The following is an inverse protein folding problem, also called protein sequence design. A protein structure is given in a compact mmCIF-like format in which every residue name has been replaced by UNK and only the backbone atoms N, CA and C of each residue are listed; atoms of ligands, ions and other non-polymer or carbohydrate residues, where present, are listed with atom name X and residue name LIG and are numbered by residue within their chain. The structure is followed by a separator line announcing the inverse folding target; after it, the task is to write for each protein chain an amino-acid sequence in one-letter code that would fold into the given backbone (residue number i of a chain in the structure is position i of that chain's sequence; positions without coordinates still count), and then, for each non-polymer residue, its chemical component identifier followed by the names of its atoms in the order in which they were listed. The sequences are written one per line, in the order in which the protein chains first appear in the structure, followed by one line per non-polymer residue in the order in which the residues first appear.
data_IF_639566383722
#
_entry.id   IF_639566383722
#
_cell.length_a   1.000
_cell.length_b   1.000
_cell.length_c   1.000
_cell.angle_alpha   90.00
_cell.angle_beta   90.00
_cell.angle_gamma   90.00
#
_symmetry.space_group_name_H-M   'P 1'
#
loop_
_entity.id
_entity.type
_entity.pdbx_description
1 polymer ?
#
# COMPACT_ATOMS: atom_id res chain seq x y z
N UNK A 1 0.10 8.01 -5.93
CA UNK A 1 0.04 6.49 -5.57
C UNK A 1 0.76 6.58 -4.35
N UNK A 2 -0.26 5.51 -3.97
CA UNK A 2 0.59 5.07 -2.13
C UNK A 2 1.32 3.83 -2.34
N UNK A 3 1.43 3.04 -1.08
CA UNK A 3 2.48 1.97 -0.97
C UNK A 3 1.56 0.71 0.20
N UNK A 4 1.94 0.07 -0.42
CA UNK A 4 1.08 -1.83 0.54
C UNK A 4 2.48 -1.68 1.21
N UNK A 5 2.19 -2.35 2.83
CA UNK A 5 3.42 -2.65 3.25
C UNK A 5 3.30 -4.35 3.25
N UNK A 6 4.75 -4.79 2.88
CA UNK A 6 5.22 -6.00 2.75
C UNK A 6 5.52 -7.16 3.60
N UNK A 7 6.04 -6.57 4.99
CA UNK A 7 6.58 -7.15 6.20
C UNK A 7 6.03 -7.79 7.10
N UNK A 8 5.01 -6.83 7.26
CA UNK A 8 4.13 -6.65 8.23
C UNK A 8 4.48 -7.01 9.67
N UNK A 9 5.61 -6.90 10.26
CA UNK A 9 6.50 -6.84 11.34
C UNK A 9 5.89 -6.18 12.90
N UNK A 10 5.34 -4.94 12.49
CA UNK A 10 4.57 -4.19 13.32
C UNK A 10 3.08 -3.18 12.57
N UNK A 11 1.88 -3.65 13.08
CA UNK A 11 0.62 -3.01 12.33
C UNK A 11 0.97 -1.27 12.51
N UNK A 12 1.18 -0.78 13.32
CA UNK A 12 1.16 0.86 13.60
C UNK A 12 2.24 1.35 12.24
N UNK A 13 3.22 0.41 12.53
CA UNK A 13 3.93 1.26 11.47
C UNK A 13 3.86 0.65 10.21
N UNK A 14 3.25 -0.25 9.89
CA UNK A 14 2.26 -0.44 8.44
C UNK A 14 1.73 0.48 8.36
N UNK A 15 0.21 0.97 8.84
CA UNK A 15 -0.42 2.12 8.99
C UNK A 15 0.17 3.34 8.65
N UNK A 16 1.63 3.43 9.31
CA UNK A 16 2.19 4.65 9.20
C UNK A 16 2.60 4.87 7.69
N UNK A 17 3.48 3.95 7.48
CA UNK A 17 3.54 3.79 6.18
C UNK A 17 2.70 4.17 5.12
N UNK A 18 1.81 3.43 4.64
CA UNK A 18 0.17 3.34 4.32
C UNK A 18 -0.21 4.31 4.26
N UNK A 19 0.02 5.47 5.05
CA UNK A 19 -1.27 6.70 5.20
C UNK A 19 -0.36 8.16 4.91
N UNK A 20 1.09 7.75 4.75
CA UNK A 20 2.10 9.26 4.96
C UNK A 20 2.80 9.37 3.65
N UNK A 21 3.42 7.92 3.20
CA UNK A 21 4.24 7.67 2.33
C UNK A 21 4.22 7.38 1.06
N UNK A 22 4.35 8.82 -0.14
CA UNK A 22 3.51 8.57 -1.16
C UNK A 22 4.95 8.40 -2.61
N UNK A 23 4.23 8.16 -3.77
CA UNK A 23 5.01 8.29 -4.90
C UNK A 23 4.14 9.38 -5.87
N UNK A 24 4.68 10.39 -6.73
CA UNK A 24 4.81 10.98 -7.79
C UNK A 24 5.66 10.76 -8.98
N UNK A 25 4.95 10.52 -9.95
CA UNK A 25 5.53 9.91 -11.54
C UNK A 25 5.12 11.16 -12.33
N UNK A 26 6.06 11.99 -13.00
CA UNK A 26 5.89 12.83 -13.63
C UNK A 26 7.02 12.87 -14.69
N UNK A 27 7.30 13.94 -16.05
CA UNK A 27 8.18 13.90 -17.14
C UNK A 27 8.96 14.90 -15.76
N UNK A 28 10.22 15.02 -16.11
CA UNK A 28 11.67 15.57 -16.06
C UNK A 28 11.53 17.27 -15.78
N UNK A 29 10.57 17.84 -16.12
CA UNK A 29 9.78 19.46 -15.42
C UNK A 29 9.01 19.29 -14.39
N UNK A 30 8.39 18.13 -13.69
CA UNK A 30 7.63 17.74 -12.47
C UNK A 30 5.96 18.30 -13.53
N UNK A 31 6.05 17.84 -14.99
CA UNK A 31 4.51 17.98 -15.85
C UNK A 31 4.06 16.81 -16.21
N UNK A 32 3.57 16.16 -16.78
CA UNK A 32 2.73 15.28 -17.57
C UNK A 32 2.49 14.78 -19.12
N UNK A 33 4.10 15.68 -19.74
CA UNK A 33 3.76 14.76 -21.26
C UNK A 33 4.33 13.75 -21.20
N UNK A 34 3.10 13.36 -21.75
CA UNK A 34 3.50 11.89 -22.21
C UNK A 34 3.91 11.28 -22.84
N UNK A 35 4.78 12.25 -23.73
CA UNK A 35 5.80 11.42 -24.74
C UNK A 35 7.15 12.08 -24.40
N UNK A 36 7.72 11.99 -23.52
CA UNK A 36 8.37 12.89 -22.50
C UNK A 36 9.58 11.45 -22.42
N UNK A 37 10.82 11.77 -22.81
CA UNK A 37 12.14 10.44 -23.11
C UNK A 37 12.45 10.60 -21.92
N UNK A 38 12.35 11.05 -20.75
CA UNK A 38 12.84 10.69 -19.37
C UNK A 38 11.69 10.72 -18.03
N UNK A 39 11.40 10.52 -16.94
CA UNK A 39 10.55 10.12 -15.71
C UNK A 39 11.15 9.98 -14.81
N UNK A 40 10.72 10.92 -13.39
CA UNK A 40 11.07 11.59 -12.97
C UNK A 40 9.83 10.85 -11.48
N UNK A 41 10.48 9.82 -10.80
CA UNK A 41 9.88 9.16 -9.57
C UNK A 41 9.98 10.22 -8.32
N UNK A 42 9.41 10.78 -7.50
CA UNK A 42 9.21 11.81 -6.64
C UNK A 42 8.66 10.99 -5.76
N UNK A 43 9.49 10.51 -4.42
CA UNK A 43 8.64 9.98 -2.83
C UNK A 43 9.05 10.91 -2.21
N UNK A 44 7.92 10.99 -1.33
CA UNK A 44 7.47 12.25 -0.55
C UNK A 44 6.98 11.24 0.80
N UNK A 45 7.01 12.25 2.34
CA UNK A 45 6.80 11.52 3.58
C UNK A 45 6.09 13.09 3.97
N UNK A 46 4.74 12.71 3.71
CA UNK A 46 4.30 14.19 3.70
C UNK A 46 3.52 13.82 5.40
N UNK A 47 3.55 12.97 6.20
CA UNK A 47 2.68 12.93 7.68
C UNK A 47 3.83 13.55 8.64
N UNK A 48 3.37 13.30 9.77
CA UNK A 48 4.05 14.12 10.94
C UNK A 48 4.71 12.57 11.45
N UNK A 49 4.36 11.61 11.60
CA UNK A 49 4.75 10.54 12.37
C UNK A 49 6.12 10.41 11.80
N UNK A 50 7.07 9.66 12.58
CA UNK A 50 8.48 9.60 12.48
C UNK A 50 8.33 8.04 11.72
N UNK A 51 9.68 8.39 11.05
CA UNK A 51 9.66 7.42 9.48
C UNK A 51 10.43 7.88 8.93
N UNK A 52 11.29 7.08 7.78
CA UNK A 52 12.30 7.79 7.32
C UNK A 52 12.69 6.96 6.04
N UNK A 53 12.01 7.06 4.79
CA UNK A 53 12.58 6.38 3.33
C UNK A 53 14.06 6.28 3.12
N UNK A 54 14.92 4.95 3.64
CA UNK A 54 16.24 4.93 3.38
C UNK A 54 16.90 4.09 1.87
N UNK A 55 15.78 3.50 1.59
CA UNK A 55 16.13 2.84 0.23
C UNK A 55 14.98 3.07 -0.51
N UNK A 56 15.02 3.12 -2.21
CA UNK A 56 14.33 3.24 -3.01
C UNK A 56 14.76 2.13 -4.11
N UNK A 57 14.09 1.15 -4.54
CA UNK A 57 14.03 0.26 -5.42
C UNK A 57 13.10 0.75 -6.47
N UNK A 58 13.64 0.38 -8.09
CA UNK A 58 12.55 0.18 -8.90
C UNK A 58 12.69 -1.31 -9.39
N UNK A 59 11.57 -2.08 -9.52
CA UNK A 59 11.68 -2.97 -10.73
C UNK A 59 11.31 -3.15 -11.96
N UNK A 60 11.16 -2.91 -12.89
CA UNK A 60 10.83 -2.59 -14.19
C UNK A 60 11.20 -3.85 -14.88
N UNK A 61 10.18 -4.75 -15.14
CA UNK A 61 10.04 -6.08 -15.99
C UNK A 61 10.36 -5.96 -17.95
N UNK A 62 9.74 -5.09 -18.07
CA UNK A 62 9.69 -4.61 -19.69
C UNK A 62 11.08 -3.61 -19.76
N UNK A 63 11.61 -3.52 -19.15
CA UNK A 63 13.38 -2.59 -19.27
C UNK A 63 12.76 -1.40 -20.08
N UNK A 64 12.20 -0.66 -19.56
CA UNK A 64 11.48 0.94 -19.60
C UNK A 64 12.47 1.70 -19.67
N UNK A 65 13.06 1.69 -18.52
CA UNK A 65 14.65 2.52 -18.18
C UNK A 65 15.71 2.01 -18.55
N UNK A 66 16.41 3.37 -18.93
CA UNK A 66 17.92 2.68 -19.46
C UNK A 66 18.91 3.16 -18.43
N UNK A 67 18.55 3.96 -17.41
CA UNK A 67 19.51 4.22 -16.50
C UNK A 67 18.78 5.42 -15.52
N UNK A 68 19.45 5.81 -14.47
CA UNK A 68 19.50 7.09 -13.31
C UNK A 68 20.17 8.14 -14.04
N UNK A 69 19.73 9.10 -14.76
CA UNK A 69 19.95 10.18 -15.11
C UNK A 69 21.68 11.24 -14.33
N UNK A 70 22.77 11.42 -15.04
CA UNK A 70 23.32 12.48 -14.62
C UNK A 70 23.15 13.28 -13.63
N UNK A 71 23.34 13.34 -12.27
CA UNK A 71 22.38 14.33 -11.52
C UNK A 71 21.28 14.11 -11.24
N UNK A 72 20.45 13.29 -11.61
CA UNK A 72 19.02 12.47 -11.43
C UNK A 72 18.75 12.39 -9.83
N UNK A 73 19.38 12.31 -9.02
CA UNK A 73 18.98 12.18 -7.48
C UNK A 73 18.81 13.84 -6.74
N UNK A 74 17.85 14.23 -6.77
CA UNK A 74 17.26 15.55 -6.07
C UNK A 74 16.94 15.19 -4.49
N UNK A 75 16.78 16.00 -3.66
CA UNK A 75 16.19 16.24 -2.20
C UNK A 75 15.59 17.03 -2.34
N UNK A 76 15.40 16.96 -1.26
CA UNK A 76 13.98 18.62 -0.42
C UNK A 76 14.93 19.47 0.75
N UNK A 77 16.38 19.46 0.53
CA UNK A 77 17.29 19.85 1.37
C UNK A 77 17.91 19.65 2.47
N UNK A 78 18.56 20.31 3.50
CA UNK A 78 19.37 19.84 4.31
C UNK A 78 19.23 18.93 5.19
N UNK A 79 19.72 17.55 4.91
CA UNK A 79 19.20 16.25 5.41
C UNK A 79 19.27 14.71 4.39
N UNK A 80 18.08 15.48 3.60
CA UNK A 80 18.15 14.51 2.13
C UNK A 80 19.17 13.88 1.52
N UNK A 81 19.74 12.92 1.41
CA UNK A 81 21.17 12.62 0.64
C UNK A 81 20.92 11.13 0.13
N UNK A 82 21.01 11.11 -1.06
CA UNK A 82 20.94 9.19 -1.42
C UNK A 82 22.28 9.12 -2.36
N UNK A 83 22.64 8.50 -3.28
CA UNK A 83 23.02 7.87 -4.01
C UNK A 83 22.71 6.83 -4.78
N UNK A 84 22.93 6.39 -6.25
CA UNK A 84 22.85 5.08 -6.61
C UNK A 84 23.30 3.69 -5.83
N UNK A 85 22.71 2.65 -5.57
CA UNK A 85 23.73 1.57 -4.85
C UNK A 85 24.00 0.72 -5.75
N UNK A 86 25.19 0.53 -5.50
CA UNK A 86 26.22 -0.17 -6.31
C UNK A 86 25.95 -2.16 -5.68
N UNK A 87 25.39 -2.72 -6.50
CA UNK A 87 25.03 -4.41 -5.76
C UNK A 87 23.65 -4.94 -5.63
N UNK A 88 23.51 -5.97 -5.69
CA UNK A 88 22.62 -7.00 -5.20
C UNK A 88 21.60 -6.41 -4.24
N UNK A 89 20.36 -5.90 -5.01
CA UNK A 89 19.81 -4.65 -3.76
C UNK A 89 18.85 -4.93 -2.69
N UNK A 90 18.28 -6.34 -2.40
CA UNK A 90 17.43 -6.87 -1.67
C UNK A 90 16.57 -5.92 -1.08
N UNK A 91 15.29 -5.76 -1.39
CA UNK A 91 13.80 -5.16 -0.92
C UNK A 91 13.57 -5.87 0.68
N UNK A 92 13.90 -5.61 1.80
CA UNK A 92 13.55 -6.61 2.84
C UNK A 92 11.68 -7.50 2.78
N UNK A 93 11.41 -8.66 2.71
CA UNK A 93 10.39 -9.01 2.52
C UNK A 93 9.62 -9.05 0.77
N UNK A 94 10.53 -8.55 0.33
CA UNK A 94 10.75 -8.75 -1.62
C UNK A 94 10.80 -9.87 -2.08
N UNK A 95 11.06 -10.50 -1.80
CA UNK A 95 11.91 -11.89 -2.24
C UNK A 95 10.85 -13.14 -1.79
N UNK A 96 9.62 -12.71 -0.56
CA UNK A 96 8.13 -13.34 -0.61
C UNK A 96 7.94 -13.98 -1.75
N UNK A 97 7.19 -15.45 -2.03
CA UNK A 97 6.47 -16.03 -3.02
C UNK A 97 4.79 -15.03 -3.68
N UNK A 98 5.08 -14.22 -2.52
CA UNK A 98 3.16 -13.54 -2.74
C UNK A 98 3.54 -12.21 -3.11
N UNK A 99 4.70 -11.93 -2.86
CA UNK A 99 5.60 -10.34 -3.93
C UNK A 99 6.41 -10.18 -4.93
N UNK A 100 7.34 -11.36 -4.90
CA UNK A 100 7.95 -11.79 -6.02
C UNK A 100 8.45 -10.50 -6.51
N UNK A 101 9.00 -9.08 -5.94
CA UNK A 101 9.84 -8.44 -6.49
C UNK A 101 11.46 -8.41 -6.47
N UNK A 102 11.68 -8.01 -7.77
CA UNK A 102 12.99 -8.49 -8.41
C UNK A 102 13.54 -6.51 -8.25
N UNK A 103 14.36 -6.30 -8.17
CA UNK A 103 14.92 -4.54 -8.34
C UNK A 103 15.82 -4.81 -9.65
N UNK A 104 16.12 -4.12 -10.64
CA UNK A 104 17.01 -3.68 -11.66
C UNK A 104 17.56 -2.65 -10.86
N UNK A 105 17.09 -1.80 -10.31
CA UNK A 105 17.38 -0.60 -9.77
C UNK A 105 17.36 -0.06 -8.41
N UNK A 106 18.38 0.83 -7.58
CA UNK A 106 17.95 1.34 -6.77
C UNK A 106 19.00 2.55 -6.22
N UNK A 107 18.33 3.15 -5.46
CA UNK A 107 19.52 4.59 -4.58
C UNK A 107 18.98 3.95 -3.10
N UNK A 108 19.94 4.67 -2.12
CA UNK A 108 20.41 4.45 -0.98
C UNK A 108 20.70 5.54 -0.30
N UNK A 109 20.07 6.20 0.85
CA UNK A 109 20.70 7.46 1.57
C UNK A 109 21.73 6.93 2.18
N UNK A 110 22.98 8.49 2.22
CA UNK A 110 24.23 8.40 2.55
C UNK A 110 24.27 7.49 4.24
N UNK A 111 25.23 7.19 4.73
CA UNK A 111 25.55 7.66 6.12
C UNK A 111 25.51 9.16 6.75
N UNK A 112 24.69 9.12 7.90
CA UNK A 112 24.07 8.09 8.83
C UNK A 112 22.80 7.84 8.27
N UNK A 113 22.21 6.61 7.62
CA UNK A 113 21.53 6.35 6.80
C UNK A 113 19.91 7.06 6.88
N UNK A 114 19.40 6.58 8.54
CA UNK A 114 18.01 7.21 8.45
C UNK A 114 17.69 8.60 8.86
N UNK A 115 18.91 9.47 9.27
CA UNK A 115 19.10 10.91 9.53
C UNK A 115 18.81 11.73 8.09
N UNK A 116 19.86 10.81 7.03
CA UNK A 116 19.82 11.25 5.62
C UNK A 116 18.60 10.35 4.34
N UNK A 117 18.04 9.77 5.22
CA UNK A 117 16.82 9.39 4.18
C UNK A 117 16.09 10.38 4.13
N UNK A 118 14.21 10.06 3.75
CA UNK A 118 13.43 11.17 3.88
C UNK A 118 12.27 11.11 4.86
N UNK A 119 12.61 12.03 5.93
CA UNK A 119 12.09 11.98 7.28
C UNK A 119 10.63 12.94 6.85
N UNK A 120 9.55 13.11 7.90
CA UNK A 120 8.63 13.70 7.96
C UNK A 120 8.86 15.48 7.15
N UNK A 121 7.82 15.83 6.36
CA UNK A 121 8.24 16.74 5.60
C UNK A 121 9.09 17.13 4.64
N UNK A 122 9.85 15.68 4.04
CA UNK A 122 10.93 15.49 3.22
C UNK A 122 10.45 14.85 2.31
N UNK A 123 11.53 15.30 0.60
CA UNK A 123 11.07 14.21 -0.43
C UNK A 123 12.26 13.81 -1.27
N UNK A 124 12.51 13.20 -2.28
CA UNK A 124 13.60 12.96 -2.64
C UNK A 124 12.90 12.14 -4.33
N UNK A 125 13.84 13.16 -5.13
CA UNK A 125 13.33 12.43 -6.67
C UNK A 125 14.42 11.77 -7.67
N UNK A 126 14.00 10.71 -8.19
CA UNK A 126 15.15 10.00 -8.99
C UNK A 126 14.51 10.18 -10.01
N UNK A 127 15.04 10.75 -10.79
CA UNK A 127 15.26 11.19 -12.46
C UNK A 127 15.84 10.21 -13.76
N UNK A 128 15.12 9.22 -14.44
CA UNK A 128 15.40 7.92 -15.11
C UNK A 128 15.67 8.98 -16.41
N UNK A 129 16.64 8.54 -17.15
CA UNK A 129 16.55 7.90 -18.64
C UNK A 129 15.77 7.14 -19.02
N UNK A 130 14.74 7.08 -19.92
CA UNK A 130 13.90 5.97 -20.62
C UNK A 130 15.09 5.73 -21.89
N UNK A 131 14.70 4.05 -21.85
CA UNK A 131 15.16 3.72 -22.99
C UNK A 131 14.54 3.81 -24.72
N UNK A 132 15.21 3.72 -25.71
CA UNK A 132 14.96 4.38 -26.93
C UNK A 132 13.12 3.63 -27.44
N UNK A 133 12.53 4.42 -27.56
CA UNK A 133 11.41 4.34 -28.05
C UNK A 133 10.12 4.24 -26.85
N UNK A 134 10.94 4.45 -25.32
CA UNK A 134 9.90 4.69 -24.71
C UNK A 134 9.67 5.97 -23.93
N UNK A 135 8.84 6.27 -23.41
CA UNK A 135 7.61 7.69 -23.12
C UNK A 135 7.14 7.63 -21.70
N UNK A 136 6.88 8.21 -21.10
CA UNK A 136 6.26 8.64 -19.85
C UNK A 136 4.94 7.89 -19.93
N UNK A 137 4.57 7.69 -21.14
CA UNK A 137 3.21 6.79 -21.04
C UNK A 137 3.22 5.23 -20.69
N UNK A 138 4.24 4.97 -21.60
CA UNK A 138 4.49 3.44 -21.04
C UNK A 138 5.28 3.24 -19.74
N UNK A 139 5.70 3.94 -18.99
CA UNK A 139 5.57 4.20 -17.67
C UNK A 139 4.44 4.18 -17.15
N UNK A 140 3.77 4.37 -17.03
CA UNK A 140 2.07 5.07 -16.23
C UNK A 140 1.23 3.69 -16.55
N UNK A 141 1.76 2.94 -18.12
CA UNK A 141 0.98 1.91 -18.44
C UNK A 141 1.91 0.57 -17.85
N UNK A 142 2.72 0.24 -17.69
CA UNK A 142 3.86 -0.27 -16.99
C UNK A 142 3.80 -0.25 -15.43
N UNK A 143 3.23 0.80 -14.50
CA UNK A 143 2.69 0.86 -13.06
C UNK A 143 1.42 0.67 -13.12
N UNK A 144 0.70 0.48 -13.91
CA UNK A 144 -0.68 0.23 -14.16
C UNK A 144 -1.18 -0.53 -14.10
N UNK A 145 -0.26 -1.89 -14.76
CA UNK A 145 -0.08 -3.45 -15.34
C UNK A 145 0.82 -4.20 -13.90
N UNK A 146 1.55 -3.48 -13.68
CA UNK A 146 2.66 -4.02 -12.31
C UNK A 146 3.47 -4.16 -12.70
N UNK A 147 3.71 -4.69 -14.33
CA UNK A 147 4.96 -4.19 -14.97
C UNK A 147 6.36 -3.38 -14.82
N UNK A 148 6.09 -2.45 -13.94
CA UNK A 148 6.82 -1.65 -12.95
C UNK A 148 6.16 -1.44 -11.51
N UNK A 149 7.41 -1.89 -10.88
CA UNK A 149 6.87 -1.64 -9.18
C UNK A 149 7.72 -0.62 -8.61
N UNK A 150 7.41 0.35 -7.97
CA UNK A 150 8.64 0.81 -6.76
C UNK A 150 8.71 0.46 -5.61
N UNK A 151 9.75 0.05 -4.38
CA UNK A 151 9.39 -0.71 -3.66
C UNK A 151 10.63 0.55 -2.97
N UNK A 152 10.09 0.46 -1.54
CA UNK A 152 10.96 0.96 -0.41
C UNK A 152 11.45 0.38 0.88
N UNK A 153 12.09 0.69 1.43
CA UNK A 153 12.40 0.50 2.49
C UNK A 153 12.83 1.61 3.57
N UNK A 154 11.77 1.55 4.78
CA UNK A 154 11.72 2.50 6.12
C UNK A 154 12.38 2.16 7.06
N UNK A 155 12.96 3.10 7.85
CA UNK A 155 13.21 2.84 8.91
C UNK A 155 13.19 3.68 9.86
N UNK A 156 13.92 3.85 10.89
CA UNK A 156 13.31 5.01 12.43
C UNK A 156 12.03 5.15 12.60
N UNK A 157 11.11 4.01 12.42
CA UNK A 157 9.79 4.50 13.48
C UNK A 157 9.75 4.97 14.65
N UNK A 158 8.72 5.20 15.02
CA UNK A 158 8.60 5.62 16.28
C UNK A 158 9.04 4.80 17.76
N UNK A 159 9.41 3.42 17.29
CA UNK A 159 9.58 2.30 17.92
C UNK A 159 11.02 1.29 18.17
N UNK A 160 11.43 2.41 16.88
CA UNK A 160 12.78 2.01 16.32
C UNK A 160 13.02 1.19 15.55
N UNK A 161 11.59 0.98 14.63
CA UNK A 161 11.95 -0.36 14.10
C UNK A 161 11.78 0.07 12.68
N UNK A 162 11.75 -0.78 11.80
CA UNK A 162 11.86 -0.93 10.10
C UNK A 162 10.84 -1.45 9.71
N UNK A 163 9.85 -1.01 8.61
CA UNK A 163 9.07 -1.99 7.46
C UNK A 163 9.09 -1.71 5.71
N UNK A 164 9.31 -2.60 4.98
CA UNK A 164 9.18 -2.65 3.46
C UNK A 164 7.98 -1.99 2.83
N UNK A 165 8.00 -1.81 2.10
CA UNK A 165 6.62 -1.30 1.20
C UNK A 165 6.40 -1.63 -0.38
N UNK A 166 5.61 -1.80 -1.23
CA UNK A 166 5.60 -1.77 -2.89
C UNK A 166 4.30 -0.75 -3.20
N UNK A 167 4.72 0.17 -4.49
CA UNK A 167 3.32 0.77 -4.81
C UNK A 167 2.46 -0.28 -5.63
N UNK A 168 1.75 -1.88 -4.82
CA UNK A 168 0.44 -2.70 -5.47
C UNK A 168 -0.86 -1.58 -5.88
N UNK A 169 -0.93 -1.78 -6.88
CA UNK A 169 -2.42 -1.93 -6.72
C UNK A 169 -3.39 -2.02 -5.74
N UNK A 170 -4.78 -1.12 -5.29
CA UNK A 170 -5.42 -1.72 -4.12
C UNK A 170 -5.31 -2.79 -4.02
N UNK A 171 -4.80 -3.63 -2.96
CA UNK A 171 -5.21 -5.28 -2.92
C UNK A 171 -6.37 -5.25 -2.98
N UNK A 172 -7.66 -5.96 -4.00
CA UNK A 172 -8.82 -5.99 -4.32
C UNK A 172 -9.88 -6.61 -2.55
N UNK A 173 -9.90 -5.79 -2.07
CA UNK A 173 -10.60 -5.60 -0.90
C UNK A 173 -11.98 -6.32 -1.30
N UNK A 174 -11.90 -7.79 -0.99
CA UNK A 174 -13.16 -8.63 -1.27
C UNK A 174 -14.05 -8.03 -0.32
N UNK A 175 -15.03 -7.42 -0.42
CA UNK A 175 -16.08 -6.97 0.25
C UNK A 175 -16.16 -7.64 1.48
N UNK A 176 -16.28 -7.37 2.64
CA UNK A 176 -16.73 -8.09 3.89
C UNK A 176 -17.72 -9.39 3.47
N UNK A 177 -17.55 -10.39 3.34
CA UNK A 177 -18.80 -11.07 3.43
C UNK A 177 -19.81 -10.65 3.82
N UNK A 178 -20.97 -10.26 2.78
CA UNK A 178 -21.88 -9.25 3.14
C UNK A 178 -22.39 -10.32 4.47
N UNK A 179 -23.15 -9.37 5.77
CA UNK A 179 -23.47 -10.04 6.70
C UNK A 179 -25.02 -10.45 6.43
N UNK A 180 -24.75 -12.09 5.90
CA UNK A 180 -26.22 -12.62 5.71
C UNK A 180 -27.23 -12.06 7.15
N UNK A 181 -28.52 -11.54 7.41
CA UNK A 181 -29.11 -11.55 8.47
C UNK A 181 -28.85 -12.97 9.15
N UNK A 182 -28.74 -13.05 9.90
CA UNK A 182 -29.38 -14.64 10.76
C UNK A 182 -30.61 -14.69 10.33
N UNK A 183 -30.98 -16.38 10.33
CA UNK A 183 -32.11 -16.41 10.24
C UNK A 183 -32.84 -16.78 11.31
N UNK A 184 -33.67 -15.56 11.50
CA UNK A 184 -34.53 -14.72 12.82
C UNK A 184 -34.72 -16.76 13.32
N UNK A 185 -34.12 -17.27 14.31
CA UNK A 185 -34.60 -18.54 14.61
C UNK A 185 -35.65 -18.56 15.54
N UNK A 186 -36.99 -18.56 14.85
CA UNK A 186 -38.22 -18.11 15.78
C UNK A 186 -38.35 -19.20 16.27
N UNK A 187 -37.97 -18.92 17.60
CA UNK A 187 -37.76 -19.70 19.04
C UNK A 187 -39.27 -19.73 19.58
N UNK A 188 -39.79 -20.98 18.81
CA UNK A 188 -41.10 -21.54 18.95
C UNK A 188 -41.01 -22.05 20.45
N UNK A 189 -41.22 -21.80 21.68
CA UNK A 189 -41.40 -22.42 22.63
C UNK A 189 -42.92 -21.58 23.38
N UNK A 190 -43.86 -21.83 23.93
CA UNK A 190 -44.25 -23.16 24.01
C UNK A 190 -45.45 -23.76 25.24
N UNK A 191 -46.41 -24.30 24.53
CA UNK A 191 -48.02 -24.30 25.03
C UNK A 191 -48.06 -24.65 26.51
N UNK A 192 -49.02 -24.82 27.00
CA UNK A 192 -49.44 -24.84 28.23
C UNK A 192 -49.50 -23.95 29.51
N UNK A 193 -50.74 -23.35 30.20
CA UNK A 193 -51.89 -23.98 30.50
C UNK A 193 -52.33 -22.99 31.41
N UNK A 194 -54.19 -23.07 31.78
CA UNK A 194 -55.33 -23.73 31.37
C UNK A 194 -56.35 -23.09 31.95
N UNK A 195 -57.70 -24.16 32.20
CA UNK A 195 -58.51 -23.65 32.90
C UNK A 195 -59.15 -22.45 33.11
N UNK A 196 -60.66 -22.15 32.50
CA UNK A 196 -61.46 -22.19 33.16
C UNK A 196 -63.26 -22.54 32.17
N UNK A 197 -63.42 -23.87 32.80
CA UNK A 197 -65.08 -24.39 32.19
C UNK A 197 -66.05 -23.52 33.47
N UNK A 198 -66.65 -23.21 32.80
CA UNK A 198 -68.06 -22.64 33.70
C UNK A 198 -69.21 -22.57 33.23
N UNK A 199 -69.41 -23.16 32.98
CA UNK A 199 -71.03 -23.84 33.24
C UNK A 199 -72.61 -22.65 32.53
N UNK A 200 -73.27 -23.62 31.48
CA UNK A 200 -74.50 -23.13 31.92
C UNK A 200 -75.38 -23.68 30.41
N UNK A 201 -75.93 -25.12 30.15
CA UNK A 201 -76.92 -25.24 29.00
C UNK A 201 -77.89 -26.01 29.63
N UNK A 202 -78.73 -25.68 30.32
CA UNK A 202 -79.99 -26.33 30.29
C UNK A 202 -80.31 -27.82 30.17
N UNK A 203 -80.36 -28.34 30.99
CA UNK A 203 -81.53 -29.70 31.22
C UNK A 203 -82.70 -29.38 30.79
N UNK A 204 -83.05 -30.22 29.58
CA UNK A 204 -84.59 -30.64 29.45
C UNK A 204 -84.69 -31.69 28.68
N UNK A 205 -85.51 -32.98 29.59
CA UNK A 205 -86.08 -34.28 28.80
C UNK A 205 -85.95 -34.79 30.46
N UNK A 206 -87.40 -35.65 30.31
CA UNK A 206 -88.52 -35.68 29.41
C UNK A 206 -89.78 -36.41 30.86
N UNK A 207 -90.87 -36.62 30.38
CA UNK A 207 -92.08 -36.90 30.75
C UNK A 207 -92.39 -37.41 32.18
N UNK A 208 -93.52 -37.10 33.04
CA UNK A 208 -94.35 -38.03 32.63
C UNK A 208 -95.70 -37.08 33.91
#
# INVERSE_FOLDING_TARGET
MTFDNITGNYAPNALTGETQLFLDVTDATGGENLSANQVLFKLSNAGPAASSITQIYFEDMLNSLSGIATNGITGSGSGVSFSVSTGNLNLPGGNDSSVNFTEEYGVRSLPPVQPRGVNPGEWVSVLFNLNSGQTLQNVFDNLASQDMRVGIHVQGFANGGSESFVNLPPRGVTPPPAQVPEPATLLGLGLVGGLMAGSRRRKNSDNA
#
